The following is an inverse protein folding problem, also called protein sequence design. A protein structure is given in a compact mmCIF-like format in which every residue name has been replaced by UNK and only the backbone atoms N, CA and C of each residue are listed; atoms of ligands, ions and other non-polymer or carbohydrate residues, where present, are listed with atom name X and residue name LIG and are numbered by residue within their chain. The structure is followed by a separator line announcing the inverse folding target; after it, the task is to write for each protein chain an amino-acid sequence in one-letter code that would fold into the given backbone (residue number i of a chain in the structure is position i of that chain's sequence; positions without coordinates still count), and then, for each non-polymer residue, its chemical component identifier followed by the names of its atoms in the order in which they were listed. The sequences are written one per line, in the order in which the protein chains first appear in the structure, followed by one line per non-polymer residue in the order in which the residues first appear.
data_IF_280466452742
#
_entry.id   IF_280466452742
#
_cell.length_a   1.000
_cell.length_b   1.000
_cell.length_c   1.000
_cell.angle_alpha   90.00
_cell.angle_beta   90.00
_cell.angle_gamma   90.00
#
_symmetry.space_group_name_H-M   'P 1'
#
loop_
_entity.id
_entity.type
_entity.pdbx_description
1 polymer ?
#
# COMPACT_ATOMS: atom_id res chain seq x y z
N UNK A 1 17.66 -2.18 22.66
CA UNK A 1 17.42 -1.81 21.21
C UNK A 1 18.30 -0.99 20.70
N UNK A 2 19.22 -0.52 19.91
CA UNK A 2 19.70 0.82 19.94
C UNK A 2 18.96 1.53 19.20
N UNK A 3 17.83 1.44 18.07
CA UNK A 3 17.50 2.30 17.21
C UNK A 3 16.98 3.39 17.83
N UNK A 4 15.98 3.02 18.78
CA UNK A 4 14.73 3.66 19.33
C UNK A 4 15.14 5.36 19.64
N UNK A 5 16.31 5.92 19.68
CA UNK A 5 16.73 7.03 20.14
C UNK A 5 17.04 7.72 18.72
N UNK A 6 17.11 7.34 17.61
CA UNK A 6 17.59 7.86 16.28
C UNK A 6 15.57 8.30 15.82
N UNK A 7 14.81 8.33 16.15
CA UNK A 7 13.27 8.05 15.87
C UNK A 7 12.90 9.58 15.47
N UNK A 8 13.34 10.05 16.65
CA UNK A 8 13.19 12.17 16.80
C UNK A 8 13.91 13.13 15.97
N UNK A 9 13.22 14.15 15.55
CA UNK A 9 13.37 15.10 14.81
C UNK A 9 13.78 14.39 13.27
N UNK A 10 13.11 13.23 12.89
CA UNK A 10 13.59 12.40 11.53
C UNK A 10 12.48 13.18 10.32
N UNK A 11 13.34 14.04 9.15
CA UNK A 11 12.30 14.69 8.34
C UNK A 11 11.94 13.77 7.03
N UNK A 12 12.83 12.51 7.21
CA UNK A 12 12.78 11.66 5.56
C UNK A 12 13.28 10.22 6.16
N UNK A 13 12.39 9.42 5.46
CA UNK A 13 12.76 7.70 6.03
C UNK A 13 12.42 7.49 4.91
N UNK A 14 13.36 6.39 4.51
CA UNK A 14 13.77 5.50 3.34
C UNK A 14 13.22 3.63 3.86
N UNK A 15 12.39 3.50 3.95
CA UNK A 15 11.81 1.74 3.98
C UNK A 15 12.11 1.25 3.59
N UNK A 16 13.13 -0.07 3.54
CA UNK A 16 13.55 -0.79 2.37
C UNK A 16 12.89 -2.32 2.49
N UNK A 17 12.38 -2.64 1.80
CA UNK A 17 11.79 -4.37 1.58
C UNK A 17 12.90 -4.96 0.10
N UNK A 18 13.09 -6.32 0.26
CA UNK A 18 13.22 -7.40 -1.15
C UNK A 18 12.32 -7.84 -2.16
N UNK A 19 12.28 -7.87 -2.82
CA UNK A 19 11.29 -7.88 -3.78
C UNK A 19 10.39 -9.24 -3.98
N UNK A 20 11.82 -10.29 -3.65
CA UNK A 20 12.26 -11.62 -3.26
C UNK A 20 11.57 -11.94 -2.25
N UNK A 21 11.14 -11.05 -1.00
CA UNK A 21 10.91 -11.76 0.04
C UNK A 21 9.88 -10.96 0.99
N UNK A 22 8.78 -11.93 0.90
CA UNK A 22 7.19 -11.43 1.10
C UNK A 22 7.48 -10.99 2.61
N UNK A 23 8.07 -12.02 3.30
CA UNK A 23 8.15 -11.77 4.51
C UNK A 23 8.82 -10.01 5.01
N UNK A 24 9.53 -9.45 4.72
CA UNK A 24 10.42 -8.65 4.96
C UNK A 24 9.29 -7.04 4.09
N UNK A 25 7.96 -7.77 3.40
CA UNK A 25 7.48 -6.23 3.17
C UNK A 25 6.53 -6.57 3.94
N UNK A 26 5.68 -7.60 4.45
CA UNK A 26 4.69 -7.44 5.20
C UNK A 26 5.04 -6.92 6.64
N UNK A 27 6.92 -7.20 7.23
CA UNK A 27 7.01 -6.23 8.25
C UNK A 27 7.22 -4.79 8.08
N UNK A 28 7.03 -4.10 6.97
CA UNK A 28 6.74 -2.46 6.54
C UNK A 28 5.77 -2.21 7.94
N UNK A 29 4.80 -3.02 7.89
CA UNK A 29 3.52 -2.32 8.93
C UNK A 29 3.76 -2.58 10.37
N UNK A 30 4.75 -3.48 10.80
CA UNK A 30 5.20 -3.57 12.07
C UNK A 30 6.47 -2.20 12.38
N UNK A 31 7.43 -1.79 11.49
CA UNK A 31 7.99 -0.99 11.55
C UNK A 31 7.52 0.68 11.31
N UNK A 32 6.72 0.28 10.67
CA UNK A 32 5.44 1.77 10.26
C UNK A 32 4.86 1.98 12.23
N UNK A 33 4.70 0.96 12.50
CA UNK A 33 4.03 0.96 14.25
C UNK A 33 5.04 1.30 14.92
N UNK A 34 5.97 0.56 15.05
CA UNK A 34 7.51 0.68 15.73
C UNK A 34 7.31 2.14 15.88
N UNK A 35 7.68 3.03 14.95
CA UNK A 35 7.77 4.19 14.22
C UNK A 35 7.35 5.65 15.37
N UNK A 36 5.64 4.85 14.70
CA UNK A 36 4.52 5.80 15.39
C UNK A 36 4.93 5.81 17.18
N UNK A 37 4.90 4.79 17.68
CA UNK A 37 4.98 4.06 18.69
C UNK A 37 6.13 5.12 19.67
N UNK A 38 7.33 5.28 19.20
CA UNK A 38 8.79 5.91 19.35
C UNK A 38 8.53 8.04 19.50
N UNK A 39 7.62 8.53 17.99
CA UNK A 39 7.74 9.50 17.89
C UNK A 39 6.45 9.94 19.01
N UNK A 40 6.05 9.17 19.85
CA UNK A 40 4.58 9.67 20.51
C UNK A 40 3.40 10.52 20.29
N UNK A 41 2.97 10.75 21.24
CA UNK A 41 1.21 11.61 20.94
C UNK A 41 1.18 12.96 19.78
N UNK A 42 2.62 13.27 20.41
CA UNK A 42 2.93 14.59 19.68
C UNK A 42 4.17 14.82 18.25
N UNK A 43 4.18 13.27 17.82
CA UNK A 43 5.22 13.41 16.92
C UNK A 43 3.83 13.30 15.07
N UNK A 44 3.81 14.24 14.52
CA UNK A 44 3.40 14.34 13.31
C UNK A 44 3.94 13.28 12.23
N UNK A 45 3.67 12.49 12.13
CA UNK A 45 4.64 11.50 10.90
C UNK A 45 3.95 12.22 9.55
N UNK A 46 3.10 12.54 9.82
CA UNK A 46 2.34 13.76 8.40
C UNK A 46 3.51 14.34 8.09
N UNK A 47 4.67 14.82 8.33
CA UNK A 47 5.77 16.03 8.30
C UNK A 47 6.51 14.97 8.23
N UNK A 48 7.02 13.66 8.02
CA UNK A 48 7.92 13.47 7.79
C UNK A 48 8.00 12.37 6.18
N UNK A 49 9.04 12.71 4.94
CA UNK A 49 8.88 12.20 4.18
C UNK A 49 9.36 10.81 4.12
N UNK A 50 8.27 9.62 3.55
CA UNK A 50 8.21 8.51 3.49
C UNK A 50 8.98 7.80 1.83
N UNK A 51 10.00 7.54 1.80
CA UNK A 51 10.26 6.47 0.53
C UNK A 51 10.65 5.56 0.73
N UNK A 52 9.54 4.14 -0.31
CA UNK A 52 9.69 2.64 0.27
C UNK A 52 10.09 2.18 -1.19
N UNK A 53 11.30 1.67 -1.10
CA UNK A 53 12.42 1.07 -2.00
C UNK A 53 11.79 -0.53 -1.60
N UNK A 54 10.98 -0.75 -3.01
CA UNK A 54 10.98 -1.96 -3.52
C UNK A 54 12.26 -2.65 -4.14
N UNK A 55 13.51 -3.17 -3.18
CA UNK A 55 14.94 -3.41 -3.40
C UNK A 55 15.23 -4.75 -3.94
N UNK A 56 16.27 -4.83 -4.85
CA UNK A 56 16.78 -6.11 -5.63
C UNK A 56 15.83 -7.00 -6.90
N UNK A 57 15.47 -5.64 -7.01
CA UNK A 57 14.60 -5.79 -8.81
C UNK A 57 15.49 -6.54 -9.71
N UNK A 58 16.89 -6.40 -9.44
CA UNK A 58 17.29 -7.36 -10.27
C UNK A 58 17.78 -9.06 -10.16
N UNK A 59 16.94 -9.55 -8.77
CA UNK A 59 16.78 -11.05 -8.54
C UNK A 59 15.41 -11.46 -9.47
N UNK A 60 14.66 -11.35 -10.69
CA UNK A 60 13.34 -11.39 -11.31
C UNK A 60 12.87 -13.10 -10.77
N UNK A 61 13.65 -13.81 -10.48
CA UNK A 61 12.99 -15.24 -10.63
C UNK A 61 12.80 -15.52 -9.11
N UNK A 62 12.52 -15.14 -8.48
CA UNK A 62 11.74 -15.45 -7.66
C UNK A 62 11.10 -13.97 -6.52
N UNK A 63 10.70 -13.47 -7.39
CA UNK A 63 9.97 -12.14 -7.55
C UNK A 63 8.64 -12.50 -6.55
N UNK A 64 8.55 -12.16 -5.29
CA UNK A 64 7.12 -12.05 -4.69
C UNK A 64 6.39 -11.23 -3.92
N UNK A 65 6.85 -10.05 -4.37
CA UNK A 65 6.25 -9.03 -4.18
C UNK A 65 6.00 -8.13 -5.46
N UNK A 66 4.75 -8.31 -6.17
CA UNK A 66 4.90 -7.29 -7.43
C UNK A 66 4.73 -5.82 -7.23
N UNK A 67 4.70 -5.02 -8.23
CA UNK A 67 5.23 -3.54 -8.20
C UNK A 67 3.76 -2.82 -7.79
N UNK A 68 2.37 -3.56 -8.24
CA UNK A 68 1.29 -3.21 -8.15
C UNK A 68 1.10 -3.20 -6.85
N UNK A 69 1.51 -4.50 -5.50
CA UNK A 69 1.38 -4.27 -4.26
C UNK A 69 2.00 -3.18 -3.40
N UNK A 70 3.32 -3.27 -3.88
CA UNK A 70 4.04 -2.43 -3.16
C UNK A 70 3.81 -0.87 -3.78
N UNK A 71 3.72 -1.01 -4.62
CA UNK A 71 3.01 0.69 -4.92
C UNK A 71 1.99 1.34 -4.46
N UNK A 72 0.88 0.45 -3.98
CA UNK A 72 -0.80 0.73 -3.79
C UNK A 72 -0.78 0.67 -2.33
N UNK A 73 0.02 -0.52 -1.75
CA UNK A 73 0.81 -0.28 -0.19
C UNK A 73 1.27 1.76 0.62
N UNK A 74 2.39 1.67 -0.49
CA UNK A 74 3.06 3.17 -0.08
C UNK A 74 2.17 4.46 -0.38
N UNK A 75 1.46 4.50 -1.74
CA UNK A 75 0.43 5.87 -2.28
C UNK A 75 -0.48 5.79 -1.42
N UNK A 76 -1.13 5.10 -0.85
CA UNK A 76 -2.33 5.01 -0.16
C UNK A 76 -2.11 5.39 1.28
N UNK A 77 -0.77 5.67 1.80
CA UNK A 77 -0.71 6.15 2.81
C UNK A 77 0.53 7.96 2.66
N UNK A 78 0.13 8.16 1.36
CA UNK A 78 1.01 8.88 0.63
C UNK A 78 2.43 9.23 0.43
N UNK A 79 2.96 7.75 0.71
CA UNK A 79 4.21 7.30 0.36
C UNK A 79 4.99 7.18 -0.82
N UNK A 80 6.18 7.83 -1.07
CA UNK A 80 6.77 7.87 -2.47
C UNK A 80 7.14 6.34 -2.29
N UNK A 81 7.00 5.78 -3.69
CA UNK A 81 7.44 4.13 -4.08
C UNK A 81 8.58 4.40 -4.98
N UNK A 82 9.69 3.16 -5.39
CA UNK A 82 10.66 3.53 -5.90
C UNK A 82 11.51 1.95 -6.03
N UNK A 83 11.39 1.26 -7.61
CA UNK A 83 11.97 -0.11 -7.56
C UNK A 83 13.25 -0.09 -7.73
N UNK A 84 13.80 -0.27 -7.11
CA UNK A 84 15.64 -0.35 -6.72
C UNK A 84 16.23 -0.99 -7.00
N UNK A 85 17.61 -1.54 -7.51
CA UNK A 85 18.61 -2.11 -7.49
C UNK A 85 19.97 -1.90 -7.05
N UNK A 86 20.43 -2.14 -5.64
CA UNK A 86 21.21 -1.30 -5.46
C UNK A 86 22.75 -2.35 -6.06
N UNK A 87 22.62 -3.04 -6.63
CA UNK A 87 23.70 -3.76 -7.24
C UNK A 87 23.27 -3.64 -8.66
N UNK A 88 22.65 -3.32 -9.53
CA UNK A 88 22.73 -2.94 -11.10
C UNK A 88 22.71 -0.42 -10.94
N UNK A 89 22.58 -0.10 -9.61
CA UNK A 89 22.45 1.17 -9.46
C UNK A 89 21.07 1.63 -10.16
N UNK A 90 20.06 1.10 -10.47
CA UNK A 90 18.43 1.19 -11.17
C UNK A 90 17.31 1.69 -10.32
N UNK A 91 16.92 2.43 -10.12
CA UNK A 91 15.82 3.49 -9.52
C UNK A 91 17.14 4.13 -8.43
N UNK A 92 18.03 3.72 -8.25
CA UNK A 92 18.60 4.79 -6.97
C UNK A 92 18.69 6.47 -6.93
N UNK A 93 19.06 6.74 -8.01
CA UNK A 93 19.50 8.17 -8.40
C UNK A 93 17.72 8.96 -8.39
N UNK A 94 17.41 8.44 -8.77
CA UNK A 94 16.08 8.51 -9.23
C UNK A 94 15.00 8.52 -7.74
N UNK A 95 15.44 7.63 -7.36
CA UNK A 95 14.59 7.77 -5.81
C UNK A 95 15.32 8.76 -5.11
N UNK A 96 16.64 8.87 -4.91
CA UNK A 96 17.49 9.90 -3.79
C UNK A 96 17.03 11.58 -4.76
N UNK A 97 16.43 11.96 -5.56
CA UNK A 97 16.57 12.81 -6.16
C UNK A 97 14.95 13.56 -5.96
N UNK A 98 14.25 12.78 -6.04
CA UNK A 98 12.90 12.66 -5.68
C UNK A 98 12.41 12.90 -3.86
N UNK A 99 13.15 12.33 -3.32
CA UNK A 99 13.01 11.97 -2.09
C UNK A 99 13.98 13.31 -1.66
N UNK A 100 15.11 13.92 -1.64
CA UNK A 100 15.67 14.95 -1.38
C UNK A 100 15.05 15.71 -1.38
N UNK A 101 14.01 16.34 -2.97
CA UNK A 101 13.21 17.27 -3.30
C UNK A 101 12.42 17.18 -2.55
N UNK A 102 11.38 16.23 -1.90
CA UNK A 102 10.85 16.40 -1.61
C UNK A 102 10.97 16.91 0.25
N UNK A 103 11.74 16.72 0.96
CA UNK A 103 12.07 17.41 2.06
C UNK A 103 12.62 18.69 1.95
N UNK A 104 13.26 18.86 0.73
CA UNK A 104 13.40 20.36 0.70
C UNK A 104 12.04 21.22 0.50
N UNK A 105 11.60 20.55 -0.08
CA UNK A 105 10.19 21.24 0.04
C UNK A 105 8.85 21.30 1.17
N UNK A 106 9.30 19.82 2.22
CA UNK A 106 8.69 20.41 3.22
C UNK A 106 9.52 21.00 3.99
N UNK A 107 10.58 21.51 4.16
CA UNK A 107 11.15 22.50 5.20
C UNK A 107 10.57 24.10 4.68
N UNK A 108 10.78 24.22 3.07
CA UNK A 108 10.38 25.37 2.60
C UNK A 108 8.77 26.07 3.18
N UNK A 109 8.31 24.90 3.39
CA UNK A 109 6.71 25.10 3.68
C UNK A 109 7.12 24.75 5.30
N UNK A 110 7.70 25.18 6.24
CA UNK A 110 8.03 25.12 7.59
C UNK A 110 7.72 23.88 8.18
N UNK A 111 8.62 22.88 7.76
CA UNK A 111 8.38 21.77 8.04
C UNK A 111 6.82 20.87 8.16
N UNK A 112 5.55 21.52 7.37
CA UNK A 112 4.47 20.59 6.77
C UNK A 112 4.44 20.74 5.61
N UNK A 113 4.02 19.22 5.62
CA UNK A 113 3.98 18.71 4.08
C UNK A 113 2.47 19.66 3.31
N UNK A 114 3.86 19.87 1.91
CA UNK A 114 2.53 21.04 1.33
C UNK A 114 1.46 19.90 0.55
N UNK A 115 0.23 20.77 0.40
CA UNK A 115 -0.72 19.95 -0.22
C UNK A 115 -0.40 19.60 -1.52
N UNK A 116 -0.11 18.36 -1.55
CA UNK A 116 -0.06 17.62 -3.29
C UNK A 116 -1.38 17.84 -3.90
N UNK A 117 -0.64 18.80 -4.81
CA UNK A 117 -1.34 18.54 -6.53
C UNK A 117 -2.27 18.11 -7.04
N UNK A 118 -1.16 16.90 -6.88
CA UNK A 118 -1.39 15.28 -7.49
C UNK A 118 -1.54 14.42 -6.30
N UNK A 119 -3.18 14.74 -5.35
CA UNK A 119 -3.90 13.58 -4.92
C UNK A 119 -3.47 12.03 -5.80
N UNK A 120 -2.99 11.36 -5.35
CA UNK A 120 -3.30 9.99 -5.30
C UNK A 120 -5.03 9.50 -5.98
N UNK A 121 -5.40 9.00 -7.34
CA UNK A 121 -6.23 9.12 -7.92
C UNK A 121 -7.73 8.42 -7.54
N UNK A 122 -6.91 7.64 -5.92
CA UNK A 122 -8.00 6.49 -5.04
C UNK A 122 -7.66 6.73 -3.72
N UNK A 123 -8.80 6.20 -3.34
CA UNK A 123 -9.06 6.21 -1.50
C UNK A 123 -8.32 5.35 -0.85
N UNK A 124 -7.71 5.62 0.49
CA UNK A 124 -7.26 4.68 1.31
C UNK A 124 -8.15 3.38 1.11
N UNK A 125 -9.71 3.64 1.32
CA UNK A 125 -10.73 2.44 1.49
C UNK A 125 -10.04 1.57 -0.15
N UNK A 126 -10.16 2.18 -0.94
CA UNK A 126 -9.62 1.58 -2.16
C UNK A 126 -9.01 0.68 -1.96
N UNK A 127 -7.70 1.30 -1.27
CA UNK A 127 -6.61 0.44 -1.34
C UNK A 127 -6.58 -0.46 -0.61
N UNK A 128 -7.36 -0.36 0.49
CA UNK A 128 -7.48 -1.60 1.61
C UNK A 128 -8.62 -2.80 1.15
N UNK A 129 -9.50 -2.59 0.65
CA UNK A 129 -10.05 -3.16 -0.33
C UNK A 129 -9.21 -4.16 -1.31
N UNK A 130 -8.84 -3.63 -1.87
CA UNK A 130 -7.53 -3.73 -3.13
C UNK A 130 -6.78 -4.86 -2.41
N UNK A 131 -6.05 -4.52 -1.54
CA UNK A 131 -5.36 -5.44 -0.28
C UNK A 131 -5.93 -6.72 -0.03
N UNK A 132 -6.98 -6.37 1.19
CA UNK A 132 -7.81 -7.82 1.25
C UNK A 132 -8.61 -8.69 0.42
N UNK A 133 -8.78 -8.41 -0.45
CA UNK A 133 -9.27 -8.90 -1.84
C UNK A 133 -7.93 -10.07 -2.35
N UNK A 134 -7.00 -9.51 -2.95
CA UNK A 134 -5.40 -9.85 -3.33
C UNK A 134 -4.83 -11.18 -2.15
N UNK A 135 -5.11 -10.96 -1.12
CA UNK A 135 -4.74 -11.59 -0.21
C UNK A 135 -5.72 -12.83 0.33
N UNK A 136 -7.21 -12.73 -0.21
CA UNK A 136 -7.75 -13.24 0.80
C UNK A 136 -8.02 -14.76 -0.39
N UNK A 137 -7.84 -16.00 0.27
CA UNK A 137 -8.19 -17.53 -0.50
C UNK A 137 -9.69 -17.34 -0.61
N UNK A 138 -10.53 -17.00 -0.17
CA UNK A 138 -11.91 -17.54 0.28
C UNK A 138 -13.07 -16.53 -0.39
N UNK A 139 -14.35 -17.03 -1.13
CA UNK A 139 -15.12 -15.69 -1.39
C UNK A 139 -16.01 -15.01 -0.32
N UNK A 140 -16.11 -16.10 0.62
CA UNK A 140 -16.70 -15.19 1.22
C UNK A 140 -16.18 -13.92 2.14
N UNK A 141 -14.66 -14.28 2.49
CA UNK A 141 -13.85 -13.14 2.84
C UNK A 141 -13.66 -12.39 1.96
N UNK A 142 -13.28 -12.40 0.69
CA UNK A 142 -13.32 -11.92 -0.64
C UNK A 142 -14.63 -10.81 -0.26
N UNK A 143 -15.29 -10.86 -0.49
CA UNK A 143 -16.68 -10.46 -0.32
C UNK A 143 -16.88 -9.57 0.97
N UNK A 144 -16.36 -10.03 2.20
CA UNK A 144 -16.69 -9.02 3.44
C UNK A 144 -18.16 -9.95 3.83
N UNK A 145 -18.59 -11.26 3.47
CA UNK A 145 -19.52 -11.91 4.34
C UNK A 145 -19.49 -13.04 5.10
N UNK A 146 -19.44 -13.54 6.03
CA UNK A 146 -19.96 -14.87 6.95
C UNK A 146 -20.26 -16.12 5.82
N UNK A 147 -19.70 -17.07 6.57
CA UNK A 147 -20.27 -18.65 5.65
C UNK A 147 -21.72 -18.60 6.01
N UNK A 148 -22.83 -18.88 5.45
CA UNK A 148 -23.73 -19.07 5.31
C UNK A 148 -24.95 -17.31 5.18
N UNK A 149 -24.23 -16.45 4.93
CA UNK A 149 -25.00 -15.80 4.50
C UNK A 149 -25.75 -15.85 2.75
N UNK A 150 -27.05 -15.43 3.26
CA UNK A 150 -27.83 -15.15 2.19
C UNK A 150 -27.92 -14.18 1.22
N UNK A 151 -28.65 -15.01 -0.12
CA UNK A 151 -28.03 -14.32 -1.97
C UNK A 151 -28.15 -12.83 -1.66
N UNK A 152 -29.42 -12.15 -0.65
CA UNK A 152 -29.59 -11.16 -0.71
C UNK A 152 -28.10 -9.98 -0.16
N UNK A 153 -27.79 -10.69 1.38
CA UNK A 153 -26.63 -10.18 1.80
C UNK A 153 -24.85 -10.21 0.60
N UNK A 154 -25.10 -11.36 0.34
CA UNK A 154 -23.74 -11.68 -0.96
C UNK A 154 -24.31 -10.34 -1.79
N UNK A 155 -25.17 -10.32 -2.51
CA UNK A 155 -25.26 -9.02 -3.89
C UNK A 155 -25.45 -7.68 -2.95
N UNK A 156 -25.67 -7.71 -1.99
CA UNK A 156 -25.26 -6.09 -1.45
C UNK A 156 -23.96 -5.81 -1.05
N UNK A 157 -22.90 -6.71 -0.43
CA UNK A 157 -21.83 -7.26 -0.29
C UNK A 157 -21.08 -6.58 -1.69
N UNK A 158 -21.43 -7.54 -2.99
CA UNK A 158 -20.95 -7.40 -3.86
C UNK A 158 -21.14 -5.91 -4.92
N UNK A 159 -22.21 -5.11 -4.34
CA UNK A 159 -22.64 -3.76 -5.10
C UNK A 159 -21.45 -3.02 -4.56
N UNK A 160 -21.72 -3.30 -2.95
CA UNK A 160 -20.60 -1.91 -2.69
C UNK A 160 -19.30 -1.86 -2.98
N UNK A 161 -18.49 -3.24 -3.25
CA UNK A 161 -17.26 -3.35 -4.08
C UNK A 161 -16.96 -3.13 -4.95
N UNK A 162 -18.22 -2.86 -5.99
CA UNK A 162 -18.47 -2.73 -7.21
C UNK A 162 -17.86 -1.85 -7.75
N UNK A 163 -19.10 -1.24 -6.67
CA UNK A 163 -19.12 0.81 -6.76
C UNK A 163 -17.63 1.32 -6.50
N UNK A 164 -17.44 0.69 -5.33
CA UNK A 164 -15.81 0.81 -5.01
C UNK A 164 -14.53 0.89 -5.72
N UNK A 165 -14.69 -0.54 -6.59
CA UNK A 165 -13.22 -0.81 -7.35
C UNK A 165 -13.68 -0.82 -8.69
N UNK A 166 -14.81 -0.41 -9.07
CA UNK A 166 -15.29 -0.20 -10.69
C UNK A 166 -13.77 0.79 -11.40
N UNK A 167 -13.37 -0.10 -12.49
CA UNK A 167 -12.14 0.80 -13.61
C UNK A 167 -12.74 2.08 -13.68
N UNK A 168 -13.75 2.14 -13.92
CA UNK A 168 -13.92 4.23 -14.26
C UNK A 168 -14.09 4.53 -13.03
N UNK A 169 -13.96 4.33 -11.90
CA UNK A 169 -14.21 5.23 -10.47
C UNK A 169 -12.66 4.66 -9.86
N UNK A 170 -12.05 3.94 -10.08
CA UNK A 170 -10.61 3.73 -9.04
C UNK A 170 -9.62 3.19 -9.89
N UNK A 171 -8.86 4.29 -9.84
CA UNK A 171 -7.55 4.27 -11.34
C UNK A 171 -6.06 3.22 -9.79
N UNK A 172 -6.85 2.77 -8.99
CA UNK A 172 -5.72 2.09 -8.00
C UNK A 172 -5.34 1.14 -8.65
N UNK A 173 -3.56 0.83 -8.14
CA UNK A 173 -3.09 -0.11 -9.25
C UNK A 173 -3.60 -1.47 -8.66
N UNK A 174 -3.81 -2.85 -9.15
CA UNK A 174 -4.61 -3.78 -9.43
C UNK A 174 -5.98 -3.61 -9.31
N UNK A 175 -6.67 -2.44 -9.34
CA UNK A 175 -8.29 -2.64 -9.19
C UNK A 175 -8.94 -3.18 -10.11
N UNK A 176 -8.61 -3.74 -11.38
CA UNK A 176 -9.34 -3.93 -12.26
C UNK A 176 -9.47 -5.53 -11.88
N UNK A 177 -8.16 -6.42 -11.78
CA UNK A 177 -7.85 -7.46 -10.92
C UNK A 177 -8.28 -7.68 -9.88
N UNK A 178 -8.63 -7.04 -8.47
CA UNK A 178 -9.68 -7.13 -7.58
C UNK A 178 -11.09 -6.82 -7.79
N UNK A 179 -11.89 -6.67 -8.66
CA UNK A 179 -12.74 -6.15 -9.41
C UNK A 179 -13.32 -7.37 -10.15
N UNK A 180 -12.74 -8.42 -10.77
CA UNK A 180 -12.29 -9.47 -11.35
C UNK A 180 -13.10 -10.72 -10.66
N UNK A 181 -11.79 -10.62 -9.49
CA UNK A 181 -11.84 -11.58 -8.39
C UNK A 181 -13.05 -11.33 -7.53
N UNK A 182 -13.57 -10.33 -7.52
CA UNK A 182 -15.00 -10.08 -6.84
C UNK A 182 -16.23 -10.24 -7.57
N UNK A 183 -15.97 -10.57 -8.88
CA UNK A 183 -17.24 -10.75 -9.66
C UNK A 183 -16.93 -12.22 -9.24
N UNK A 184 -16.02 -13.02 -9.61
CA UNK A 184 -16.07 -14.35 -9.29
C UNK A 184 -16.29 -14.73 -8.00
N UNK A 185 -15.86 -14.11 -6.89
CA UNK A 185 -16.46 -14.41 -5.74
C UNK A 185 -18.02 -14.63 -5.57
N UNK A 186 -18.43 -13.76 -5.91
CA UNK A 186 -19.98 -13.55 -5.66
C UNK A 186 -20.44 -14.85 -6.63
N UNK A 187 -19.91 -15.17 -7.99
CA UNK A 187 -20.79 -16.23 -8.69
C UNK A 187 -20.39 -17.53 -8.59
N UNK A 188 -19.12 -17.56 -7.70
CA UNK A 188 -19.23 -18.66 -6.59
C UNK A 188 -20.03 -18.90 -5.70
N UNK A 189 -20.81 -17.86 -4.69
CA UNK A 189 -20.99 -18.19 -3.68
C UNK A 189 -22.63 -18.19 -4.43
N UNK A 190 -23.16 -17.68 -5.16
CA UNK A 190 -24.52 -17.43 -5.60
C UNK A 190 -24.56 -18.87 -6.00
N UNK A 191 -23.87 -19.60 -6.72
CA UNK A 191 -23.99 -21.03 -7.31
C UNK A 191 -24.08 -22.34 -5.84
N UNK A 192 -23.34 -22.18 -4.64
CA UNK A 192 -23.38 -22.52 -3.87
C UNK A 192 -24.58 -22.53 -2.97
N UNK A 193 -25.18 -21.23 -2.67
CA UNK A 193 -26.73 -20.98 -1.68
C UNK A 193 -27.83 -21.53 -2.51
N UNK A 194 -28.00 -22.46 -1.76
CA UNK A 194 -29.15 -22.84 -1.92
C UNK A 194 -30.83 -22.00 -1.97
#
# INVERSE_FOLDING_TARGET
QVRNEFYKDTQGVILVYDVGQKDSFDALDAWLAEMKQELGPHGNMENVVFVVCANKIDCTKHRSVDESEGRLWAESRGFLYFETSAQTGEGINEMFQTFYSAIIDLCDNGGKRPPSSVGVGFTKEQADAIRRIRNSKDSWDMLGVKPGATRDEVNKAYRKLAVLLHPDKCVAPGSEDAFKAVVNARTALLKNIK
#
